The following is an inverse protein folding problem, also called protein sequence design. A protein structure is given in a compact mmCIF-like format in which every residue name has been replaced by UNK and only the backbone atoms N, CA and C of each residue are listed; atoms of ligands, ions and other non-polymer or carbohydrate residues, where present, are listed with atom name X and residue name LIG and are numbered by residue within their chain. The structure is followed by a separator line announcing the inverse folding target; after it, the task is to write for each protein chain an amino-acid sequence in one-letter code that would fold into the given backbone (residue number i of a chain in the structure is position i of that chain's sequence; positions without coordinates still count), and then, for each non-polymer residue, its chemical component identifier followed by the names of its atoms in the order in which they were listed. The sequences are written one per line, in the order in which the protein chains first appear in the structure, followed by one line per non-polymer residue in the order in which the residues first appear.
data_IF_791054955268
#
_entry.id   IF_791054955268
#
_cell.length_a   1.000
_cell.length_b   1.000
_cell.length_c   1.000
_cell.angle_alpha   90.00
_cell.angle_beta   90.00
_cell.angle_gamma   90.00
#
_symmetry.space_group_name_H-M   'P 1'
#
loop_
_entity.id
_entity.type
_entity.pdbx_description
1 polymer ?
#
# COMPACT_ATOMS: atom_id res chain seq x y z
N UNK A 1 -7.60 -2.49 -0.40
CA UNK A 1 -6.16 -2.03 -0.15
C UNK A 1 -4.84 -3.19 -0.69
N UNK A 2 -3.76 -2.90 -1.47
CA UNK A 2 -2.91 -3.84 -1.55
C UNK A 2 -2.15 -2.92 -1.45
N UNK A 3 -1.10 -3.77 -1.18
CA UNK A 3 0.86 -3.44 -1.01
C UNK A 3 1.50 -4.05 -1.98
N UNK A 4 1.81 -3.59 -3.22
CA UNK A 4 2.63 -4.69 -3.97
C UNK A 4 4.12 -4.37 -4.04
N UNK A 5 5.50 -4.99 -3.94
CA UNK A 5 6.68 -4.41 -4.50
C UNK A 5 6.26 -4.30 -6.29
N UNK A 6 7.18 -3.02 -6.44
CA UNK A 6 6.89 -2.64 -8.18
C UNK A 6 8.20 -3.65 -8.77
N UNK A 7 8.36 -4.45 -9.48
CA UNK A 7 9.04 -5.05 -10.45
C UNK A 7 9.91 -3.94 -11.11
N UNK A 8 11.55 -4.11 -10.83
CA UNK A 8 12.31 -3.25 -11.23
C UNK A 8 12.77 -1.86 -11.02
N UNK A 9 12.25 -2.02 -9.53
CA UNK A 9 12.15 -0.90 -8.22
C UNK A 9 12.54 -1.20 -7.25
N UNK A 10 13.93 -1.86 -6.40
CA UNK A 10 14.36 -2.41 -5.81
C UNK A 10 14.11 -1.18 -4.08
N UNK A 11 13.35 -1.84 -3.50
CA UNK A 11 12.68 -1.26 -1.66
C UNK A 11 11.43 0.15 -2.24
N UNK A 12 10.94 -0.14 -3.59
CA UNK A 12 9.75 0.84 -3.79
C UNK A 12 8.42 -0.53 -3.87
N UNK A 13 7.25 -0.10 -2.98
CA UNK A 13 6.15 -0.35 -2.92
C UNK A 13 5.01 0.54 -3.63
N UNK A 14 4.04 0.01 -4.15
CA UNK A 14 2.98 0.44 -4.55
C UNK A 14 2.14 0.17 -3.39
N UNK A 15 1.04 1.00 -3.27
CA UNK A 15 0.02 0.94 -2.40
C UNK A 15 -1.13 1.52 -3.49
N UNK A 16 -2.56 0.56 -3.53
CA UNK A 16 -3.15 1.04 -4.74
C UNK A 16 -4.52 -0.15 -3.95
N UNK A 17 -5.78 0.72 -4.48
CA UNK A 17 -7.16 0.12 -3.91
C UNK A 17 -7.67 -0.90 -4.92
N UNK A 18 -8.52 -1.78 -3.85
CA UNK A 18 -8.91 -2.94 -5.25
C UNK A 18 -10.27 -2.96 -4.69
N UNK A 19 -11.40 -3.65 -5.69
CA UNK A 19 -13.14 -4.43 -4.90
C UNK A 19 -13.04 -5.58 -3.89
N UNK A 20 -11.33 -5.66 -3.69
CA UNK A 20 -11.30 -7.11 -2.90
C UNK A 20 -11.60 -8.70 -3.82
N UNK A 21 -12.56 -8.77 -4.67
CA UNK A 21 -12.77 -9.85 -5.47
C UNK A 21 -11.85 -11.23 -5.82
N UNK A 22 -12.38 -12.06 -5.49
CA UNK A 22 -11.32 -13.60 -5.43
C UNK A 22 -11.87 -13.87 -7.07
N UNK A 23 -10.36 -14.28 -7.43
CA UNK A 23 -9.22 -14.84 -6.97
C UNK A 23 -8.39 -12.70 -6.58
N UNK A 24 -7.96 -12.69 -5.62
CA UNK A 24 -7.15 -11.05 -5.64
C UNK A 24 -6.41 -10.42 -6.62
N UNK A 25 -5.57 -11.94 -7.66
CA UNK A 25 -4.29 -11.34 -8.42
C UNK A 25 -5.50 -10.66 -9.59
N UNK A 26 -6.36 -11.36 -9.34
CA UNK A 26 -7.74 -10.59 -10.73
C UNK A 26 -8.29 -9.44 -10.03
N UNK A 27 -8.74 -9.04 -8.93
CA UNK A 27 -9.73 -7.94 -8.39
C UNK A 27 -9.33 -6.79 -8.58
N UNK A 28 -10.09 -6.12 -9.16
CA UNK A 28 -10.58 -4.87 -10.04
C UNK A 28 -9.42 -3.66 -9.32
N UNK A 29 -9.08 -2.80 -10.00
CA UNK A 29 -8.53 -1.82 -9.17
C UNK A 29 -9.36 -0.22 -9.30
N UNK A 30 -9.66 0.06 -7.72
CA UNK A 30 -10.33 0.78 -7.91
C UNK A 30 -9.34 2.18 -7.76
N UNK A 31 -10.16 3.57 -7.89
CA UNK A 31 -9.52 4.93 -7.00
C UNK A 31 -9.80 4.59 -6.00
N UNK A 32 -8.70 5.77 -5.10
CA UNK A 32 -8.41 5.89 -3.89
C UNK A 32 -9.61 6.29 -3.21
N UNK A 33 -10.39 5.84 -2.06
CA UNK A 33 -11.74 6.54 -1.66
C UNK A 33 -10.97 7.99 -1.02
N UNK A 34 -12.00 8.81 -1.35
CA UNK A 34 -11.91 10.34 -0.99
C UNK A 34 -11.49 10.23 0.32
N UNK A 35 -10.17 11.83 0.45
CA UNK A 35 -9.69 12.08 1.73
C UNK A 35 -9.00 10.48 2.42
N UNK A 36 -8.57 9.41 1.47
CA UNK A 36 -7.33 8.67 1.98
C UNK A 36 -5.78 9.73 1.38
N UNK A 37 -5.08 9.63 2.66
CA UNK A 37 -3.63 9.83 2.93
C UNK A 37 -2.54 8.69 3.23
N UNK A 38 -1.45 8.90 2.58
CA UNK A 38 -0.43 8.52 3.43
C UNK A 38 0.87 9.35 3.67
N UNK A 39 1.32 9.58 5.11
CA UNK A 39 2.20 10.56 5.10
C UNK A 39 3.60 9.68 5.90
N UNK A 40 4.58 10.04 5.36
CA UNK A 40 5.79 8.96 5.72
C UNK A 40 6.24 9.82 7.43
N UNK A 41 6.90 8.97 8.15
CA UNK A 41 7.60 9.21 9.57
C UNK A 41 8.21 10.59 9.64
N UNK A 42 8.06 11.67 8.43
CA UNK A 42 8.63 12.95 8.93
C UNK A 42 7.24 13.78 8.24
N UNK A 43 6.11 13.51 8.29
CA UNK A 43 5.04 13.77 7.67
C UNK A 43 5.05 14.54 6.70
N UNK A 44 5.67 14.13 5.86
CA UNK A 44 5.82 13.72 4.05
C UNK A 44 4.34 13.17 3.50
N UNK A 45 3.80 13.66 2.17
CA UNK A 45 2.57 12.63 1.75
C UNK A 45 3.90 11.86 1.18
N UNK A 46 3.49 10.85 1.56
CA UNK A 46 3.90 9.56 -0.29
C UNK A 46 3.61 10.14 -1.42
N UNK A 47 4.56 10.28 -2.36
CA UNK A 47 4.38 10.37 -3.71
C UNK A 47 3.52 9.45 -4.70
N UNK A 48 2.56 10.18 -5.45
CA UNK A 48 1.26 9.33 -6.15
C UNK A 48 1.91 9.36 -7.50
N UNK A 49 1.68 7.95 -8.22
CA UNK A 49 2.25 7.80 -9.90
C UNK A 49 0.94 7.02 -10.09
N UNK A 50 0.59 7.72 -11.30
CA UNK A 50 0.05 6.65 -12.39
C UNK A 50 0.47 5.08 -13.17
N UNK A 51 -0.12 4.37 -12.66
CA UNK A 51 0.84 3.30 -13.17
C UNK A 51 -0.16 2.17 -14.39
N UNK A 52 -0.04 2.20 -15.52
CA UNK A 52 -1.45 1.25 -16.06
C UNK A 52 -2.76 1.96 -15.52
N UNK A 53 -2.94 3.08 -15.59
CA UNK A 53 -4.12 3.77 -15.42
C UNK A 53 -4.42 3.47 -14.18
N UNK A 54 -3.79 3.24 -13.28
CA UNK A 54 -4.17 2.87 -11.56
C UNK A 54 -3.36 3.67 -10.81
N UNK A 55 -4.31 4.71 -9.82
CA UNK A 55 -3.61 5.66 -9.16
C UNK A 55 -2.81 4.94 -7.75
N UNK A 56 -1.89 5.17 -7.79
CA UNK A 56 -0.69 4.47 -6.84
C UNK A 56 -0.15 5.57 -6.02
N UNK A 57 -0.29 4.78 -4.48
CA UNK A 57 0.75 5.69 -3.61
C UNK A 57 2.50 4.74 -3.85
N UNK A 58 3.50 5.59 -3.54
CA UNK A 58 4.84 5.10 -3.52
C UNK A 58 5.38 5.02 -2.08
N UNK A 59 5.46 4.02 -1.63
CA UNK A 59 6.36 3.94 -0.58
C UNK A 59 7.62 3.24 -0.33
N UNK A 60 8.68 3.29 0.26
CA UNK A 60 9.88 2.82 0.36
C UNK A 60 9.99 1.98 2.04
N UNK A 61 10.64 1.13 1.28
CA UNK A 61 11.42 -0.13 2.65
C UNK A 61 11.32 -0.01 3.76
N UNK A 62 12.30 1.41 3.64
CA UNK A 62 13.47 1.95 5.12
C UNK A 62 12.12 2.82 5.39
N UNK A 63 11.24 3.11 5.28
CA UNK A 63 10.92 4.38 6.11
C UNK A 63 9.28 3.68 6.27
N UNK A 64 8.63 4.66 7.62
CA UNK A 64 7.47 4.22 8.21
C UNK A 64 6.50 5.19 7.53
N UNK A 65 5.27 4.88 7.59
CA UNK A 65 3.83 5.34 7.27
C UNK A 65 3.06 5.08 7.79
N UNK A 66 2.38 6.51 7.94
CA UNK A 66 0.70 6.62 8.37
C UNK A 66 -0.25 6.61 7.43
N UNK A 67 -1.11 5.49 7.34
CA UNK A 67 -1.97 6.15 6.41
C UNK A 67 -3.38 5.94 7.29
N UNK A 68 -4.18 7.57 6.82
CA UNK A 68 -5.69 7.68 7.09
C UNK A 68 -6.57 7.98 6.09
N UNK A 69 -7.71 7.59 6.53
CA UNK A 69 -9.01 7.93 5.81
C UNK A 69 -9.80 9.16 6.72
N UNK A 70 -9.99 10.52 6.48
CA UNK A 70 -10.63 11.41 6.76
C UNK A 70 -10.04 11.63 8.22
N UNK A 71 -9.02 11.72 7.79
CA UNK A 71 -8.08 12.44 8.99
C UNK A 71 -8.05 11.20 10.61
N UNK A 72 -8.57 10.33 10.42
CA UNK A 72 -8.36 9.19 11.24
C UNK A 72 -7.21 7.88 10.62
N UNK A 73 -6.77 8.16 11.67
CA UNK A 73 -5.44 7.17 11.62
C UNK A 73 -6.13 5.56 11.53
N UNK A 74 -5.90 4.94 9.87
CA UNK A 74 -6.65 3.43 9.67
C UNK A 74 -5.47 2.74 9.66
N UNK A 75 -3.76 2.76 9.27
CA UNK A 75 -3.02 1.38 9.55
C UNK A 75 -1.47 2.70 10.01
N UNK A 76 -0.81 1.93 10.23
CA UNK A 76 0.88 2.43 10.49
C UNK A 76 1.21 1.25 9.99
N UNK A 77 2.39 1.47 9.40
CA UNK A 77 3.81 0.81 9.11
C UNK A 77 5.09 1.56 9.58
N UNK A 78 5.96 0.47 10.23
CA UNK A 78 6.53 0.72 11.55
C UNK A 78 8.25 0.15 10.70
N UNK A 79 9.34 0.76 10.83
CA UNK A 79 9.93 0.38 9.98
C UNK A 79 11.26 -0.80 10.67
N UNK A 80 10.47 -1.66 11.40
CA UNK A 80 11.11 -2.72 12.20
C UNK A 80 10.46 -3.73 13.09
N UNK A 81 9.39 -3.50 12.82
CA UNK A 81 8.25 -5.00 13.29
C UNK A 81 7.55 -5.77 12.66
N UNK A 82 7.63 -6.96 12.22
CA UNK A 82 7.28 -7.71 11.21
C UNK A 82 6.41 -9.12 11.41
N UNK A 83 5.50 -8.92 11.47
CA UNK A 83 4.51 -9.89 11.82
C UNK A 83 3.16 -10.02 11.56
N UNK A 84 2.80 -9.86 10.40
CA UNK A 84 0.95 -10.23 10.50
C UNK A 84 0.79 -11.60 9.07
N UNK A 85 1.07 -12.21 9.88
CA UNK A 85 0.06 -14.11 8.79
C UNK A 85 -1.23 -14.04 8.68
N UNK A 86 -1.66 -13.54 7.65
CA UNK A 86 -2.66 -14.04 6.56
C UNK A 86 -2.64 -15.68 5.74
N UNK A 87 -3.13 -16.43 6.65
CA UNK A 87 -3.01 -18.16 5.85
C UNK A 87 -4.18 -17.92 4.49
N UNK A 88 -4.05 -17.64 3.52
CA UNK A 88 -3.98 -18.15 1.84
C UNK A 88 -2.84 -18.27 0.99
N UNK A 89 -2.84 -19.36 1.04
CA UNK A 89 -1.87 -19.83 -0.17
C UNK A 89 -1.47 -18.75 -1.54
N UNK A 90 -0.64 -18.62 -1.96
CA UNK A 90 -0.25 -17.78 -3.59
C UNK A 90 -0.88 -16.04 -3.79
N UNK A 91 -0.35 -15.55 -2.66
CA UNK A 91 -0.39 -13.89 -2.55
C UNK A 91 1.14 -13.70 -2.14
N UNK A 92 2.15 -12.95 -2.33
CA UNK A 92 3.05 -12.41 -1.74
C UNK A 92 2.45 -11.18 -1.51
N UNK A 93 2.22 -10.75 -0.23
CA UNK A 93 2.04 -9.14 0.60
C UNK A 93 3.52 -9.38 0.74
N UNK A 94 3.80 -8.03 1.04
CA UNK A 94 4.98 -7.45 1.97
C UNK A 94 5.03 -8.39 3.25
N UNK A 95 6.16 -9.49 3.51
CA UNK A 95 6.34 -9.65 5.49
C UNK A 95 6.51 -8.21 5.34
N UNK A 96 5.43 -6.94 6.25
CA UNK A 96 5.86 -6.31 6.90
C UNK A 96 5.72 -6.95 8.25
#
# INVERSE_FOLDING_TARGET
MRLENIPGAAGIAKVYFTDSSLPLNTSTALPPPALFNIVDSAGNNAAIQNLNGVVCYLIHQNMGYTMSLRGQVIFSLRTQVQECTITVPGITHFTI
#
